data_IF_731137289193
#
_entry.id   IF_731137289193
#
_cell.length_a   1.000
_cell.length_b   1.000
_cell.length_c   1.000
_cell.angle_alpha   90.00
_cell.angle_beta   90.00
_cell.angle_gamma   90.00
#
_symmetry.space_group_name_H-M   'P 1'
#
loop_
_entity.id
_entity.type
_entity.pdbx_description
1 polymer ?
#
# COMPACT_ATOMS: atom_id res chain seq x y z
N UNK A 1 -14.13 18.15 16.28
CA UNK A 1 -13.67 17.25 16.82
C UNK A 1 -13.61 16.32 15.97
N UNK A 2 -12.41 15.30 15.95
CA UNK A 2 -11.99 14.64 15.62
C UNK A 2 -12.53 12.92 15.65
N UNK A 3 -12.92 12.25 14.58
CA UNK A 3 -13.77 10.38 15.58
C UNK A 3 -13.05 9.72 14.42
N UNK A 4 -13.05 8.48 14.69
CA UNK A 4 -12.28 7.54 14.41
C UNK A 4 -12.23 7.37 13.17
N UNK A 5 -13.36 7.69 12.58
CA UNK A 5 -13.41 7.26 11.08
C UNK A 5 -12.60 8.37 10.40
N UNK A 6 -12.20 9.61 10.83
CA UNK A 6 -11.32 10.48 10.72
C UNK A 6 -9.61 10.52 10.69
N UNK A 7 -9.54 9.28 11.96
CA UNK A 7 -7.76 8.90 12.36
C UNK A 7 -7.76 7.67 11.38
N UNK A 8 -8.80 6.80 10.93
CA UNK A 8 -8.59 5.85 10.26
C UNK A 8 -7.95 6.49 8.56
N UNK A 9 -8.93 7.50 8.18
CA UNK A 9 -8.64 8.52 7.24
C UNK A 9 -7.22 8.70 7.04
N UNK A 10 -6.46 9.08 8.03
CA UNK A 10 -5.83 9.82 7.89
C UNK A 10 -4.14 8.72 8.14
N UNK A 11 -4.68 7.44 8.46
CA UNK A 11 -3.55 6.37 8.90
C UNK A 11 -3.65 5.96 7.28
N UNK A 12 -4.94 5.93 6.67
CA UNK A 12 -4.55 5.34 4.55
C UNK A 12 -3.40 6.23 4.29
N UNK A 13 -4.17 7.63 4.59
CA UNK A 13 -3.13 9.09 3.36
C UNK A 13 -1.61 8.33 4.24
N UNK A 14 -1.37 7.81 5.58
CA UNK A 14 0.15 7.86 5.79
C UNK A 14 0.61 6.69 4.86
N UNK A 15 -0.22 5.48 5.05
CA UNK A 15 0.20 4.46 4.77
C UNK A 15 0.14 4.33 3.26
N UNK A 16 -0.76 4.81 1.51
CA UNK A 16 -0.34 5.61 0.71
C UNK A 16 0.73 6.20 0.15
N UNK A 17 1.39 7.01 1.81
CA UNK A 17 2.24 8.10 1.63
C UNK A 17 3.99 7.07 1.72
N UNK A 18 3.65 6.22 2.59
CA UNK A 18 4.59 4.85 2.81
C UNK A 18 4.49 4.19 1.46
N UNK A 19 3.55 3.60 1.00
CA UNK A 19 3.99 3.19 -0.49
C UNK A 19 4.43 3.43 -1.44
N UNK A 20 4.04 4.60 -1.66
CA UNK A 20 4.46 5.67 -3.00
C UNK A 20 6.00 5.41 -2.91
N UNK A 21 6.85 5.37 -1.41
CA UNK A 21 8.20 5.99 -1.28
C UNK A 21 8.51 4.85 -1.46
N UNK A 22 8.31 3.40 -1.08
CA UNK A 22 8.63 2.17 -0.86
C UNK A 22 8.44 1.71 -2.58
N UNK A 23 7.42 2.26 -3.41
CA UNK A 23 7.71 2.18 -4.96
C UNK A 23 8.99 2.81 -5.44
N UNK A 24 8.87 3.85 -5.10
CA UNK A 24 10.35 4.79 -5.74
C UNK A 24 11.40 4.09 -5.21
N UNK A 25 11.40 3.50 -3.64
CA UNK A 25 12.62 2.82 -3.99
C UNK A 25 12.90 1.79 -4.89
N UNK A 26 11.73 0.78 -4.69
CA UNK A 26 12.55 0.19 -5.64
C UNK A 26 12.60 0.68 -6.92
N UNK A 27 11.90 0.98 -8.00
CA UNK A 27 12.45 1.63 -8.70
C UNK A 27 13.93 2.14 -9.43
N UNK A 28 14.18 3.06 -8.37
CA UNK A 28 15.67 3.42 -8.49
C UNK A 28 16.24 2.15 -7.96
N UNK A 29 16.35 1.26 -7.09
CA UNK A 29 17.10 0.47 -7.34
C UNK A 29 17.19 -0.77 -8.63
N UNK A 30 16.26 -0.56 -9.15
CA UNK A 30 16.20 -1.26 -10.23
C UNK A 30 17.11 -0.77 -11.14
N UNK A 31 16.25 0.73 -11.73
CA UNK A 31 17.15 1.29 -12.85
C UNK A 31 18.61 1.03 -12.23
N UNK A 32 19.11 1.89 -10.96
CA UNK A 32 20.62 1.22 -10.89
C UNK A 32 21.43 0.02 -11.29
N UNK A 33 20.69 -1.21 -10.70
CA UNK A 33 21.04 -2.20 -11.35
C UNK A 33 21.23 -2.45 -12.98
N UNK A 34 20.11 -2.12 -13.73
CA UNK A 34 19.90 -1.87 -15.12
C UNK A 34 21.39 -1.04 -15.38
N UNK A 35 21.46 -0.25 -15.04
CA UNK A 35 22.53 0.98 -15.57
C UNK A 35 23.90 0.56 -14.76
N UNK A 36 23.81 0.34 -13.73
CA UNK A 36 25.31 0.11 -13.44
C UNK A 36 25.64 -0.88 -12.97
N UNK A 37 24.60 -2.32 -13.15
CA UNK A 37 24.85 -3.79 -12.74
C UNK A 37 26.23 -4.63 -12.86
N UNK A 38 27.00 -4.77 -12.08
CA UNK A 38 28.41 -5.28 -11.83
C UNK A 38 28.36 -6.79 -10.66
N UNK A 39 29.54 -6.91 -10.12
CA UNK A 39 29.33 -7.99 -9.39
C UNK A 39 28.27 -8.48 -8.31
N UNK A 40 27.90 -6.74 -7.97
CA UNK A 40 26.72 -6.59 -6.75
C UNK A 40 25.38 -7.11 -7.17
N UNK A 41 25.30 -7.42 -8.30
CA UNK A 41 24.02 -7.76 -8.60
C UNK A 41 23.05 -8.66 -8.18
N UNK A 42 23.28 -9.45 -7.08
CA UNK A 42 22.71 -10.14 -6.47
C UNK A 42 22.42 -9.66 -4.98
N UNK A 43 23.13 -8.64 -4.37
CA UNK A 43 22.91 -7.76 -3.22
C UNK A 43 21.68 -7.21 -3.75
N UNK A 44 21.89 -6.32 -5.07
CA UNK A 44 20.66 -5.43 -5.27
C UNK A 44 19.34 -6.07 -5.44
N UNK A 45 19.77 -7.44 -6.22
CA UNK A 45 18.32 -8.27 -5.91
C UNK A 45 17.48 -8.38 -5.22
N UNK A 46 18.67 -8.85 -4.17
CA UNK A 46 17.77 -9.04 -2.83
C UNK A 46 17.52 -7.81 -1.91
N UNK A 47 17.69 -6.26 -2.54
CA UNK A 47 17.47 -5.44 -2.15
C UNK A 47 15.94 -5.20 -2.40
N UNK A 48 15.50 -5.46 -3.92
CA UNK A 48 14.32 -5.28 -4.51
C UNK A 48 13.28 -6.28 -4.22
N UNK A 49 13.81 -7.56 -3.62
CA UNK A 49 13.17 -8.30 -3.31
C UNK A 49 12.75 -8.58 -2.26
N UNK A 50 12.90 -7.41 -1.25
CA UNK A 50 12.65 -7.47 0.43
C UNK A 50 11.63 -5.70 -0.01
N UNK A 51 11.99 -5.10 -0.58
CA UNK A 51 11.30 -4.28 -0.93
C UNK A 51 9.64 -4.11 -1.44
N UNK A 52 9.77 -4.97 -2.38
CA UNK A 52 8.57 -5.94 -3.00
C UNK A 52 7.96 -6.37 -1.83
N UNK A 53 8.56 -6.98 -1.13
CA UNK A 53 7.80 -7.80 -0.18
C UNK A 53 6.73 -6.38 0.67
N UNK A 54 7.79 -5.60 1.12
CA UNK A 54 7.15 -4.68 1.75
C UNK A 54 5.93 -4.01 1.17
N UNK A 55 6.76 -3.82 -0.41
CA UNK A 55 4.89 -3.26 -0.85
C UNK A 55 3.92 -4.28 -0.71
N UNK A 56 4.03 -5.58 -0.73
CA UNK A 56 3.24 -5.90 -1.04
C UNK A 56 2.28 -6.38 0.66
N UNK A 57 3.00 -6.12 1.86
CA UNK A 57 2.60 -5.98 2.87
C UNK A 57 1.77 -5.05 3.30
N UNK A 58 1.83 -3.57 2.48
CA UNK A 58 1.55 -2.32 2.93
C UNK A 58 0.20 -2.66 1.64
N UNK A 59 0.41 -3.57 0.74
CA UNK A 59 -0.98 -3.66 -0.23
C UNK A 59 -2.06 -4.26 0.48
N UNK A 60 -1.78 -5.05 1.87
CA UNK A 60 -2.70 -5.83 2.48
C UNK A 60 -3.26 -5.03 3.46
N UNK A 61 -1.93 -4.33 4.14
CA UNK A 61 -2.78 -2.87 5.10
C UNK A 61 -3.40 -2.45 5.07
N UNK A 62 -2.96 -1.32 3.62
CA UNK A 62 -4.00 -0.26 2.85
C UNK A 62 -5.55 -1.22 2.35
N UNK A 63 -5.54 -2.43 1.84
CA UNK A 63 -6.69 -3.28 1.48
C UNK A 63 -7.50 -3.47 3.01
N UNK A 64 -7.00 -3.67 4.02
CA UNK A 64 -7.63 -4.09 5.02
C UNK A 64 -8.51 -2.53 5.63
N UNK A 65 -7.71 -1.50 5.56
CA UNK A 65 -7.79 -0.56 5.79
C UNK A 65 -9.38 0.07 5.71
N UNK A 66 -8.87 -0.07 4.08
CA UNK A 66 -9.97 0.70 3.49
C UNK A 66 -11.38 -0.41 3.34
N UNK A 67 -11.55 -1.46 4.11
CA UNK A 67 -12.20 -2.55 4.51
C UNK A 67 -13.15 -1.95 5.58
N UNK A 68 -12.44 -1.57 6.97
CA UNK A 68 -12.40 -1.31 8.16
C UNK A 68 -13.78 -0.14 7.57
N UNK A 69 -12.77 1.08 6.77
CA UNK A 69 -13.32 2.10 6.54
C UNK A 69 -15.13 2.20 5.98
N UNK A 70 -14.95 0.98 4.97
CA UNK A 70 -16.28 0.68 4.27
C UNK A 70 -17.36 0.08 5.32
N UNK A 71 -16.91 -0.95 6.61
CA UNK A 71 -17.51 -1.29 7.18
C UNK A 71 -18.15 -0.67 8.35
N UNK A 72 -17.56 0.80 8.96
CA UNK A 72 -17.79 1.80 9.42
C UNK A 72 -18.95 2.21 9.25
N UNK A 73 -19.12 2.69 7.71
CA UNK A 73 -19.79 3.23 6.82
C UNK A 73 -21.40 2.11 6.91
N UNK A 74 -21.45 1.40 7.64
CA UNK A 74 -22.09 0.14 7.34
C UNK A 74 -23.78 0.61 6.97
N UNK A 75 -24.47 1.37 7.50
CA UNK A 75 -26.10 1.96 6.68
C UNK A 75 -25.25 2.22 5.50
N UNK A 76 -24.72 3.07 4.64
CA UNK A 76 -24.16 2.89 3.55
C UNK A 76 -23.86 1.27 2.71
N UNK A 77 -23.08 0.98 3.36
CA UNK A 77 -22.32 -0.36 3.13
C UNK A 77 -23.56 -1.21 3.00
N UNK A 78 -24.36 -1.19 3.68
CA UNK A 78 -25.39 -1.90 3.81
C UNK A 78 -26.61 -1.73 2.44
N UNK A 79 -26.96 -0.52 2.22
CA UNK A 79 -27.49 -0.09 0.89
C UNK A 79 -26.45 -0.88 -0.46
N UNK A 80 -25.25 -0.34 -0.62
CA UNK A 80 -24.59 -0.97 -1.32
C UNK A 80 -24.65 -2.67 -1.55
N UNK A 81 -24.90 -3.61 -0.72
CA UNK A 81 -25.14 -4.62 -0.57
C UNK A 81 -26.02 -5.20 -1.16
N UNK A 82 -27.30 -4.06 -1.28
CA UNK A 82 -28.61 -3.93 -1.88
C UNK A 82 -28.54 -3.90 -3.22
N UNK A 83 -27.23 -3.42 -3.75
CA UNK A 83 -27.42 -2.52 -4.74
C UNK A 83 -27.48 -3.73 -6.19
N UNK A 84 -28.23 -3.95 -7.48
CA UNK A 84 -27.79 -4.06 -7.90
C UNK A 84 -26.22 -4.59 -8.74
N UNK A 85 -25.46 -4.24 -8.77
CA UNK A 85 -24.22 -4.28 -8.84
C UNK A 85 -23.29 -5.15 -8.25
N UNK A 86 -24.05 -5.87 -7.67
CA UNK A 86 -23.44 -7.07 -6.61
C UNK A 86 -23.32 -8.10 -7.91
#
# INVERSE_FOLDING_TARGET
MRNRFDEQLEKLNAELITMGALCEQAITIAINALLYGNDDDKVQFNKVHETEREIDQKERDIENLCMRLLLQQQPVAGDLRKSPLR
#
